data_IF_919772058193
#
_entry.id   IF_919772058193
#
_cell.length_a   1.000
_cell.length_b   1.000
_cell.length_c   1.000
_cell.angle_alpha   90.00
_cell.angle_beta   90.00
_cell.angle_gamma   90.00
#
_symmetry.space_group_name_H-M   'P 1'
#
loop_
_entity.id
_entity.type
_entity.pdbx_description
1 polymer ?
#
# COMPACT_ATOMS: atom_id res chain seq x y z
N UNK A 1 -3.83 -13.69 -3.11
CA UNK A 1 -3.29 -12.89 -2.05
C UNK A 1 -3.60 -13.24 -0.93
N UNK A 2 -2.27 -13.33 -0.15
CA UNK A 2 -1.60 -13.49 1.18
C UNK A 2 -1.83 -12.25 2.07
N UNK A 3 -2.82 -12.51 3.14
CA UNK A 3 -2.89 -11.55 4.25
C UNK A 3 -1.67 -11.05 4.93
N UNK A 4 -0.51 -10.62 5.61
CA UNK A 4 0.65 -10.83 6.26
C UNK A 4 0.78 -9.85 7.50
N UNK A 5 1.22 -9.82 8.43
CA UNK A 5 0.99 -9.27 9.62
C UNK A 5 2.50 -8.76 10.09
N UNK A 6 2.94 -9.92 9.74
CA UNK A 6 4.79 -9.41 10.29
C UNK A 6 5.34 -8.77 8.75
N UNK A 7 4.86 -8.57 7.31
CA UNK A 7 5.78 -8.17 6.18
C UNK A 7 4.91 -6.43 6.62
N UNK A 8 5.92 -5.68 6.49
CA UNK A 8 5.90 -4.59 6.57
C UNK A 8 4.99 -3.94 5.71
N UNK A 9 5.54 -3.95 4.30
CA UNK A 9 5.39 -3.24 2.97
C UNK A 9 4.27 -4.60 2.59
N UNK A 10 3.14 -3.63 1.12
CA UNK A 10 2.78 -4.88 0.57
C UNK A 10 3.85 -4.91 -0.54
N UNK A 11 3.64 -6.75 -1.02
CA UNK A 11 4.25 -7.07 -2.38
C UNK A 11 3.50 -6.89 -3.50
N UNK A 12 3.57 -6.67 -4.39
CA UNK A 12 2.96 -7.04 -6.11
C UNK A 12 3.75 -7.02 -6.82
N UNK A 13 3.01 -8.27 -7.67
CA UNK A 13 3.71 -8.59 -8.77
C UNK A 13 4.35 -7.62 -9.67
N UNK A 14 5.40 -7.95 -10.91
CA UNK A 14 6.22 -6.95 -11.53
C UNK A 14 5.28 -5.56 -12.34
N UNK A 15 4.44 -6.47 -12.95
CA UNK A 15 3.03 -5.38 -13.87
C UNK A 15 2.30 -4.55 -12.98
N UNK A 16 1.78 -4.98 -11.69
CA UNK A 16 0.99 -4.38 -10.93
C UNK A 16 1.87 -3.36 -10.14
N UNK A 17 2.87 -3.71 -9.58
CA UNK A 17 3.50 -3.03 -9.00
C UNK A 17 4.33 -1.75 -9.85
N UNK A 18 5.07 -1.55 -10.87
CA UNK A 18 5.36 -1.06 -11.80
C UNK A 18 4.10 0.29 -12.24
N UNK A 19 3.09 -0.51 -12.28
CA UNK A 19 1.92 0.24 -12.33
C UNK A 19 2.05 1.45 -11.60
N UNK A 20 1.48 0.56 -10.15
CA UNK A 20 1.63 1.51 -9.15
C UNK A 20 2.42 2.78 -9.24
N UNK A 21 3.64 2.30 -8.80
CA UNK A 21 5.06 3.35 -8.49
C UNK A 21 5.14 4.20 -9.82
N UNK A 22 4.83 3.74 -10.95
CA UNK A 22 4.73 4.93 -11.84
C UNK A 22 3.27 6.38 -11.96
N UNK A 23 2.01 5.27 -11.37
CA UNK A 23 0.87 6.59 -10.87
C UNK A 23 1.56 7.49 -9.57
N UNK A 24 1.48 7.03 -8.94
CA UNK A 24 2.40 7.60 -7.46
C UNK A 24 3.31 8.58 -7.92
N UNK A 25 4.32 8.07 -8.45
CA UNK A 25 5.43 8.92 -9.40
C UNK A 25 5.11 10.13 -9.67
N UNK A 26 3.88 9.99 -10.64
CA UNK A 26 3.43 11.10 -11.72
C UNK A 26 2.72 11.89 -10.93
N UNK A 27 1.92 11.25 -9.52
CA UNK A 27 0.92 12.11 -8.66
C UNK A 27 1.90 13.38 -7.69
N UNK A 28 2.69 12.31 -7.45
CA UNK A 28 3.92 13.09 -6.36
C UNK A 28 5.09 13.73 -7.18
N UNK A 29 5.08 14.30 -7.90
CA UNK A 29 5.89 14.71 -9.49
C UNK A 29 6.54 15.97 -8.77
N UNK A 30 5.81 16.87 -7.69
CA UNK A 30 6.01 17.92 -7.09
C UNK A 30 6.85 17.85 -6.12
N UNK A 31 7.22 16.60 -5.72
CA UNK A 31 8.05 16.00 -4.32
C UNK A 31 9.36 15.37 -4.84
N UNK A 32 10.56 15.87 -4.47
CA UNK A 32 11.81 15.24 -4.64
C UNK A 32 11.64 13.98 -4.38
N UNK A 33 12.38 13.13 -5.16
CA UNK A 33 12.83 11.56 -4.60
C UNK A 33 14.08 11.74 -3.73
N UNK A 34 13.98 10.62 -2.72
CA UNK A 34 15.35 10.48 -1.74
C UNK A 34 16.17 9.46 -2.52
N UNK A 35 17.03 9.85 -2.52
CA UNK A 35 18.28 8.89 -3.34
C UNK A 35 18.73 7.98 -2.27
N UNK A 36 19.23 6.87 -2.56
CA UNK A 36 19.46 5.65 -1.83
C UNK A 36 18.48 5.60 -0.36
N UNK A 37 17.32 5.77 -0.22
CA UNK A 37 15.82 5.89 0.51
C UNK A 37 16.24 4.15 0.87
N UNK A 38 15.70 4.15 2.36
CA UNK A 38 15.55 2.70 2.99
C UNK A 38 14.70 1.52 1.78
N UNK A 39 14.12 1.96 0.83
CA UNK A 39 12.99 1.51 -0.11
C UNK A 39 13.24 2.06 -1.24
N UNK A 40 12.69 1.15 -2.33
CA UNK A 40 13.08 1.96 -3.77
C UNK A 40 12.19 3.06 -3.75
N UNK A 41 11.15 3.70 -3.49
CA UNK A 41 10.42 4.88 -3.98
C UNK A 41 10.57 5.62 -2.62
N UNK A 42 11.36 6.43 -2.25
CA UNK A 42 11.10 7.44 -1.55
C UNK A 42 11.61 8.98 -1.92
N UNK A 43 10.59 10.17 -0.91
CA UNK A 43 10.82 11.15 -1.17
C UNK A 43 11.42 12.26 -0.19
N UNK A 44 12.08 12.84 -0.58
CA UNK A 44 12.43 14.10 0.04
C UNK A 44 11.55 15.11 0.64
N UNK A 45 10.82 14.73 1.74
CA UNK A 45 9.49 15.84 2.14
C UNK A 45 9.93 16.52 3.09
N UNK A 46 11.33 16.93 3.22
CA UNK A 46 11.74 17.91 4.05
C UNK A 46 11.29 19.61 4.04
N UNK A 47 10.83 20.60 4.70
CA UNK A 47 10.30 21.91 4.69
C UNK A 47 9.02 21.73 3.91
N UNK A 48 7.99 20.89 3.77
CA UNK A 48 6.93 20.88 2.98
C UNK A 48 5.45 21.20 4.40
N UNK A 49 5.51 21.72 4.60
CA UNK A 49 4.43 21.61 5.69
C UNK A 49 2.82 20.93 5.62
N UNK A 50 2.75 20.47 4.18
CA UNK A 50 1.26 19.75 3.68
C UNK A 50 1.95 19.10 2.20
N UNK A 51 1.84 17.25 2.43
CA UNK A 51 2.02 16.30 1.40
C UNK A 51 0.97 15.82 1.07
N UNK A 52 0.48 16.50 -0.36
CA UNK A 52 -0.47 15.73 -0.88
C UNK A 52 -0.23 14.67 -1.27
N UNK A 53 -0.34 13.15 -1.03
CA UNK A 53 -0.50 11.61 -1.24
C UNK A 53 -2.01 11.43 -1.90
N UNK A 54 -1.57 10.58 -2.71
CA UNK A 54 -2.52 10.41 -4.05
C UNK A 54 -3.30 9.35 -2.83
N UNK A 55 -4.56 8.86 -3.40
CA UNK A 55 -5.15 8.15 -2.86
C UNK A 55 -5.16 6.51 -3.63
N UNK A 56 -5.34 6.06 -2.83
CA UNK A 56 -5.30 4.57 -3.45
C UNK A 56 -6.31 3.41 -3.07
N UNK A 57 -6.54 2.32 -3.64
CA UNK A 57 -7.65 1.52 -3.35
C UNK A 57 -7.29 0.45 -3.90
N UNK A 58 -7.74 -0.77 -3.16
CA UNK A 58 -7.89 -2.28 -3.38
C UNK A 58 -8.80 -2.52 -4.39
N UNK A 59 -9.17 -3.09 -5.05
CA UNK A 59 -10.21 -3.95 -5.33
C UNK A 59 -10.42 -5.30 -5.83
N UNK A 60 -11.53 -6.08 -5.00
CA UNK A 60 -11.41 -7.43 -4.62
C UNK A 60 -12.17 -7.66 -5.39
N UNK A 61 -12.22 -9.34 -5.91
CA UNK A 61 -13.48 -9.88 -7.08
C UNK A 61 -14.72 -10.09 -6.80
N UNK A 62 -14.53 -10.24 -5.07
CA UNK A 62 -15.93 -9.92 -4.41
C UNK A 62 -16.80 -8.67 -4.48
N UNK A 63 -16.37 -7.78 -4.95
CA UNK A 63 -16.99 -6.61 -4.89
C UNK A 63 -16.88 -5.45 -3.81
N UNK A 64 -15.70 -5.89 -3.24
CA UNK A 64 -14.96 -5.26 -1.71
C UNK A 64 -14.37 -4.17 -2.36
N UNK A 65 -14.30 -2.94 -1.77
CA UNK A 65 -12.96 -2.09 -2.26
C UNK A 65 -12.20 -1.73 -0.70
N UNK A 66 -11.11 -1.51 -0.74
CA UNK A 66 -10.39 -1.03 0.41
C UNK A 66 -9.61 0.30 0.01
N UNK A 67 -10.06 1.50 0.72
CA UNK A 67 -9.75 2.56 0.86
C UNK A 67 -8.51 2.87 1.56
N UNK A 68 -6.86 2.51 1.20
CA UNK A 68 -6.11 3.15 2.33
C UNK A 68 -5.73 4.17 2.43
N UNK A 69 -5.61 4.16 4.07
CA UNK A 69 -5.76 5.09 5.05
C UNK A 69 -4.50 6.37 4.36
N UNK A 70 -4.49 7.85 4.20
CA UNK A 70 -4.13 8.66 3.66
C UNK A 70 -3.38 9.46 4.77
N UNK A 71 -1.67 9.82 5.36
CA UNK A 71 -1.00 9.29 3.98
C UNK A 71 -0.25 7.73 4.73
N UNK A 72 -0.49 7.26 5.84
CA UNK A 72 0.02 6.40 5.96
C UNK A 72 -0.23 4.74 6.25
N UNK A 73 -1.46 4.90 4.99
CA UNK A 73 -1.59 3.25 4.17
C UNK A 73 -0.81 3.57 2.76
N UNK A 74 -0.29 4.14 2.28
CA UNK A 74 1.02 4.44 1.19
C UNK A 74 1.79 4.40 1.06
N UNK A 75 2.49 5.47 2.55
CA UNK A 75 4.03 5.93 2.81
C UNK A 75 4.10 5.12 3.99
N UNK A 76 5.14 5.02 4.36
CA UNK A 76 6.09 4.73 5.74
C UNK A 76 7.31 5.28 5.71
N UNK A 77 7.64 6.05 6.56
CA UNK A 77 8.48 7.08 6.30
C UNK A 77 8.83 8.03 5.29
N UNK A 78 8.02 8.84 4.46
CA UNK A 78 8.35 8.97 3.56
C UNK A 78 8.71 8.31 2.05
N UNK A 79 8.58 6.47 2.47
CA UNK A 79 9.02 5.96 1.50
C UNK A 79 7.97 5.07 0.90
N UNK A 80 7.57 4.73 -0.05
CA UNK A 80 6.22 4.14 -0.88
C UNK A 80 6.17 2.75 -0.21
N UNK A 81 4.77 2.48 0.62
CA UNK A 81 4.63 1.24 1.11
C UNK A 81 4.32 0.23 0.21
N UNK A 82 4.85 -0.26 -0.82
CA UNK A 82 4.53 -0.83 -1.90
C UNK A 82 6.27 -1.23 -2.68
N UNK A 83 6.47 -2.95 -2.90
CA UNK A 83 7.25 -3.13 -3.15
C UNK A 83 7.07 -4.39 -4.60
N UNK A 84 8.21 -4.62 -5.67
CA UNK A 84 7.87 -5.91 -6.23
C UNK A 84 8.35 -6.86 -5.54
N UNK A 85 7.47 -7.46 -5.47
CA UNK A 85 7.30 -9.28 -5.02
C UNK A 85 8.12 -10.57 -5.47
N UNK A 86 8.55 -10.02 -7.19
CA UNK A 86 8.64 -10.89 -8.19
C UNK A 86 8.18 -10.95 -9.41
N UNK A 87 7.80 -11.54 -10.74
CA UNK A 87 7.50 -11.92 -11.83
C UNK A 87 5.71 -12.03 -12.03
N UNK A 88 4.62 -12.11 -13.11
CA UNK A 88 4.00 -11.69 -12.32
C UNK A 88 2.87 -12.98 -11.87
N UNK A 89 3.67 -14.14 -12.30
CA UNK A 89 3.49 -15.45 -11.69
C UNK A 89 3.21 -15.45 -10.37
N UNK A 90 3.96 -14.83 -8.74
CA UNK A 90 4.05 -14.07 -7.88
C UNK A 90 2.63 -13.98 -6.96
N UNK A 91 2.59 -14.50 -5.91
CA UNK A 91 1.39 -14.39 -4.97
C UNK A 91 1.93 -12.85 -4.31
N UNK A 92 1.00 -11.74 -4.31
CA UNK A 92 0.69 -10.37 -3.83
C UNK A 92 0.57 -10.44 -2.72
N UNK A 93 1.18 -10.35 -1.93
CA UNK A 93 1.15 -10.07 -0.28
C UNK A 93 1.00 -8.82 0.48
N UNK A 94 -0.29 -8.78 1.12
CA UNK A 94 -0.71 -7.20 1.56
C UNK A 94 0.04 -7.41 2.84
N UNK A 95 1.08 -6.37 3.17
CA UNK A 95 1.58 -6.09 4.29
C UNK A 95 0.79 -5.60 5.60
N UNK A 96 1.78 -5.11 6.59
CA UNK A 96 1.04 -4.57 7.98
C UNK A 96 0.35 -3.39 7.72
N UNK A 97 1.43 -2.29 6.72
CA UNK A 97 1.12 -0.48 6.67
C UNK A 97 0.17 -0.27 5.90
N UNK A 98 -0.75 -1.48 4.93
CA UNK A 98 -1.87 -1.10 3.85
C UNK A 98 -2.84 -1.59 5.13
N UNK A 99 -3.01 -2.26 6.21
CA UNK A 99 -3.75 -3.00 6.64
C UNK A 99 -3.87 -1.92 8.11
N UNK A 100 -3.27 -1.07 7.65
CA UNK A 100 -3.67 0.14 9.16
C UNK A 100 -4.92 0.50 9.11
N UNK A 101 -5.75 0.79 10.30
CA UNK A 101 -7.32 1.17 10.74
C UNK A 101 -7.98 0.63 10.21
N UNK A 102 -7.87 -1.02 9.48
CA UNK A 102 -8.84 -1.67 9.23
C UNK A 102 -9.05 -2.96 10.61
N UNK A 103 -10.45 -3.62 10.92
CA UNK A 103 -10.84 -4.77 11.81
C UNK A 103 -10.68 -5.49 10.49
N UNK A 104 -9.93 -6.33 10.10
CA UNK A 104 -10.00 -7.71 9.31
C UNK A 104 -10.83 -9.11 9.79
N UNK A 105 -12.16 -9.00 9.03
CA UNK A 105 -12.60 -10.42 10.13
C UNK A 105 -12.66 -11.55 8.77
N UNK A 106 -12.25 -13.13 9.79
CA UNK A 106 -11.73 -14.09 8.71
C UNK A 106 -13.29 -14.80 9.12
N UNK A 107 -14.00 -15.52 7.71
CA UNK A 107 -14.98 -16.23 8.35
C UNK A 107 -14.54 -17.02 7.41
N UNK A 108 -14.11 -18.14 8.25
CA UNK A 108 -13.54 -19.54 7.86
C UNK A 108 -14.57 -20.39 7.56
N UNK A 109 -15.70 -20.18 7.93
CA UNK A 109 -16.85 -20.76 7.39
C UNK A 109 -17.48 -20.79 6.26
N UNK A 110 -17.45 -19.67 5.54
CA UNK A 110 -17.72 -19.37 4.82
C UNK A 110 -16.63 -19.04 3.55
N UNK A 111 -15.50 -19.11 3.92
CA UNK A 111 -14.33 -18.68 3.16
C UNK A 111 -13.91 -17.44 2.96
N UNK A 112 -14.61 -16.27 3.13
CA UNK A 112 -14.63 -15.16 3.03
C UNK A 112 -13.78 -14.63 4.29
N UNK A 113 -13.02 -12.71 3.28
CA UNK A 113 -12.37 -12.10 4.41
C UNK A 113 -13.26 -11.14 4.60
N UNK A 114 -13.30 -10.18 5.70
CA UNK A 114 -14.21 -8.79 5.75
C UNK A 114 -13.15 -7.84 5.77
N UNK A 115 -13.47 -6.43 5.36
CA UNK A 115 -12.86 -5.54 5.98
C UNK A 115 -13.35 -4.55 6.47
N UNK A 116 -13.10 -4.05 7.75
CA UNK A 116 -14.17 -2.72 8.50
C UNK A 116 -13.02 -1.50 8.48
N UNK A 117 -12.96 -0.47 7.75
CA UNK A 117 -12.50 1.08 7.90
C UNK A 117 -12.75 1.54 8.94
N UNK A 118 -11.54 2.11 9.67
CA UNK A 118 -11.72 3.09 10.47
C UNK A 118 -12.22 2.63 12.23
N UNK A 119 -11.64 1.16 12.36
CA UNK A 119 -12.00 0.23 13.37
C UNK A 119 -11.28 0.13 14.62
N UNK A 120 -9.86 0.81 13.95
CA UNK A 120 -8.47 0.70 15.41
C UNK A 120 -8.23 2.69 15.55
N UNK A 121 -8.30 3.24 16.80
CA UNK A 121 -7.97 4.16 17.22
C UNK A 121 -6.62 4.06 18.29
#
# INVERSE_FOLDING_TARGET
MIIDFGRVVTGLPSTAYNALKSAVRQAMAAYPLLPNGPLETCYNLTGYRTVAVPKVSFEFGGGATINLGVPNGILVEGCLAFEMSGPDASVAVLGNVNQRNFEVLFDVEHAKVGFRANACK
#
